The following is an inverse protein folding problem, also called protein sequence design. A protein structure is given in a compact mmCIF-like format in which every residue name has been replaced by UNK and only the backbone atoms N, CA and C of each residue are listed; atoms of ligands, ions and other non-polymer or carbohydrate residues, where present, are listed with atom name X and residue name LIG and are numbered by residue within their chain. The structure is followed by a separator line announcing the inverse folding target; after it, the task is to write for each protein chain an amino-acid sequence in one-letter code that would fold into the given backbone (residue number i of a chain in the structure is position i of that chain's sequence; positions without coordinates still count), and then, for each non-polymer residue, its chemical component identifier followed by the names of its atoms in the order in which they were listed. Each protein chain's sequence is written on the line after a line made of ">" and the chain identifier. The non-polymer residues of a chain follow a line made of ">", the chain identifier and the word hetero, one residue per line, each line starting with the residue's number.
data_IF_408752069563
#
_entry.id   IF_408752069563
#
_cell.length_a   1.000
_cell.length_b   1.000
_cell.length_c   1.000
_cell.angle_alpha   90.00
_cell.angle_beta   90.00
_cell.angle_gamma   90.00
#
_symmetry.space_group_name_H-M   'P 1'
#
loop_
_entity.id
_entity.type
_entity.pdbx_description
1 polymer ?
#
# COMPACT_ATOMS: atom_id res chain seq x y z
N UNK A 1 -2.34 -13.04 8.33
CA UNK A 1 -1.03 -12.97 9.63
C UNK A 1 -1.46 -11.48 10.85
N UNK A 2 -1.09 -11.50 11.67
CA UNK A 2 -0.90 -9.77 12.32
C UNK A 2 -0.06 -9.00 11.72
N UNK A 3 -0.78 -7.97 11.73
CA UNK A 3 0.09 -6.16 10.78
C UNK A 3 1.16 -6.14 11.75
N UNK A 4 0.62 -6.10 12.86
CA UNK A 4 1.72 -5.32 13.78
C UNK A 4 3.01 -6.26 14.08
N UNK A 5 2.65 -7.86 14.06
CA UNK A 5 4.19 -8.79 14.24
C UNK A 5 4.62 -8.47 12.74
N UNK A 6 4.37 -9.07 11.90
CA UNK A 6 4.48 -9.04 10.51
C UNK A 6 5.56 -8.02 10.22
N UNK A 7 5.07 -6.56 10.51
CA UNK A 7 5.68 -5.13 10.28
C UNK A 7 6.90 -4.71 11.30
N UNK A 8 6.70 -5.45 12.50
CA UNK A 8 7.74 -4.70 13.41
C UNK A 8 9.14 -6.14 13.31
N UNK A 9 8.58 -7.60 12.71
CA UNK A 9 9.76 -8.06 12.31
C UNK A 9 10.27 -7.85 11.29
N UNK A 10 9.75 -7.11 9.84
CA UNK A 10 10.51 -6.60 9.14
C UNK A 10 11.38 -5.34 9.08
N UNK A 11 11.07 -4.77 10.64
CA UNK A 11 11.49 -3.27 11.25
C UNK A 11 12.95 -4.23 11.67
N UNK A 12 12.47 -4.67 12.65
CA UNK A 12 13.94 -5.52 13.09
C UNK A 12 14.49 -6.27 12.43
N UNK A 13 14.47 -7.00 11.21
CA UNK A 13 15.33 -7.27 10.09
C UNK A 13 15.92 -6.13 9.34
N UNK A 14 15.93 -4.73 9.72
CA UNK A 14 16.70 -3.57 9.16
C UNK A 14 15.40 -3.11 7.54
N UNK A 15 14.48 -3.45 7.53
CA UNK A 15 13.44 -2.86 6.80
C UNK A 15 13.31 -1.49 6.80
N UNK A 16 13.86 -0.51 5.99
CA UNK A 16 13.77 1.10 6.10
C UNK A 16 12.38 1.16 5.92
N UNK A 17 11.48 1.06 4.99
CA UNK A 17 10.07 0.75 4.66
C UNK A 17 9.16 -0.21 4.62
N UNK A 18 7.38 -0.19 4.83
CA UNK A 18 6.58 -1.43 4.90
C UNK A 18 5.84 -1.01 2.94
N UNK A 19 5.62 -1.68 2.42
CA UNK A 19 4.93 -1.83 1.16
C UNK A 19 3.12 -2.52 2.31
N UNK A 20 2.65 -1.91 2.54
CA UNK A 20 1.06 -2.47 2.53
C UNK A 20 0.04 -2.33 1.81
N UNK A 21 -0.44 -4.05 1.37
CA UNK A 21 -1.36 -4.11 0.53
C UNK A 21 -2.95 -3.96 1.59
N UNK A 22 -3.84 -3.47 0.80
CA UNK A 22 -4.92 -3.61 1.72
C UNK A 22 -6.26 -3.50 0.81
N UNK A 23 -7.35 -4.28 0.48
CA UNK A 23 -8.66 -4.57 -0.12
C UNK A 23 -9.65 -3.73 1.06
N UNK A 24 -9.26 -3.92 2.16
CA UNK A 24 -10.08 -3.25 3.51
C UNK A 24 -10.10 -1.65 3.83
N UNK A 25 -9.01 -1.56 3.81
CA UNK A 25 -8.56 -0.04 4.12
C UNK A 25 -7.88 0.35 5.83
N UNK A 26 -7.37 -0.75 6.12
CA UNK A 26 -6.72 -0.94 8.01
C UNK A 26 -6.45 0.19 8.08
N UNK A 27 -6.25 0.82 9.07
CA UNK A 27 -5.83 1.79 9.83
C UNK A 27 -4.55 1.33 10.68
N UNK A 28 -4.06 0.80 9.69
CA UNK A 28 -2.17 0.45 10.31
C UNK A 28 -1.39 0.97 10.07
N UNK A 29 -0.31 1.46 11.14
CA UNK A 29 0.89 2.30 11.00
C UNK A 29 1.87 1.64 11.75
N UNK A 30 3.06 1.05 11.05
CA UNK A 30 4.37 0.58 11.48
C UNK A 30 4.91 1.52 12.24
N UNK A 31 6.56 1.19 12.83
CA UNK A 31 7.59 1.68 13.31
C UNK A 31 8.17 1.98 12.10
N UNK A 32 8.41 1.79 11.04
CA UNK A 32 9.20 2.36 9.88
C UNK A 32 7.84 2.69 9.01
N UNK A 33 8.30 4.06 7.98
CA UNK A 33 7.45 4.34 7.17
C UNK A 33 6.49 3.19 6.41
N UNK A 34 5.65 2.95 6.25
CA UNK A 34 4.51 2.42 5.87
C UNK A 34 3.62 2.83 4.63
N UNK A 35 3.61 2.58 3.24
CA UNK A 35 3.03 2.59 2.42
C UNK A 35 1.88 2.12 2.26
N UNK A 36 0.77 2.77 1.63
CA UNK A 36 -0.57 2.25 2.11
C UNK A 36 -0.92 2.11 0.74
N UNK A 37 -1.28 0.83 -0.18
CA UNK A 37 -1.76 0.33 -1.34
C UNK A 37 -3.20 -0.04 -1.61
N UNK A 38 -4.06 0.57 -2.25
CA UNK A 38 -5.30 -0.51 -2.30
C UNK A 38 -5.86 -1.23 -3.08
N UNK A 39 -6.17 -2.25 -3.22
CA UNK A 39 -6.22 -2.98 -4.22
C UNK A 39 -7.55 -2.61 -5.08
N UNK A 40 -8.31 -1.59 -4.98
CA UNK A 40 -9.31 -1.25 -5.29
C UNK A 40 -9.91 -0.01 -5.44
N UNK A 41 -10.01 0.74 -6.77
CA UNK A 41 -9.90 2.39 -6.79
C UNK A 41 -11.07 2.80 -5.92
N UNK A 42 -11.95 2.10 -5.70
CA UNK A 42 -13.42 2.54 -4.56
C UNK A 42 -13.07 2.35 -3.38
N UNK A 43 -12.20 1.54 -2.89
CA UNK A 43 -11.46 1.94 -1.26
C UNK A 43 -10.59 3.41 -1.53
N UNK A 44 -9.46 3.29 -2.44
CA UNK A 44 -8.65 4.62 -2.29
C UNK A 44 -9.49 5.80 -2.98
N UNK A 45 -10.71 5.90 -3.46
CA UNK A 45 -11.64 7.01 -3.58
C UNK A 45 -12.41 7.45 -2.58
N UNK A 46 -12.63 6.31 -1.19
CA UNK A 46 -13.20 6.59 -0.24
C UNK A 46 -12.59 7.18 1.27
N UNK A 47 -11.00 6.97 0.55
CA UNK A 47 -10.14 6.78 1.64
C UNK A 47 -9.08 7.37 1.28
N UNK A 48 -9.11 8.39 0.61
CA UNK A 48 -8.11 9.53 -0.04
C UNK A 48 -6.90 9.91 1.25
N UNK A 49 -6.92 10.16 2.15
CA UNK A 49 -6.11 10.45 2.87
C UNK A 49 -5.48 9.62 3.93
N UNK A 50 -5.93 7.84 3.97
CA UNK A 50 -5.58 7.25 3.96
C UNK A 50 -4.45 5.85 2.94
N UNK A 51 -5.13 6.45 2.11
CA UNK A 51 -4.33 5.45 0.90
C UNK A 51 -3.19 6.02 0.10
N UNK A 52 -2.17 6.05 0.03
CA UNK A 52 -0.53 6.18 -0.53
C UNK A 52 -0.73 6.34 -2.08
N UNK A 53 -1.72 5.05 -2.07
CA UNK A 53 -1.88 4.21 -4.42
C UNK A 53 -2.62 3.85 -4.32
N UNK A 54 -3.53 4.09 -5.20
CA UNK A 54 -4.06 2.81 -6.13
C UNK A 54 -3.69 2.14 -6.98
N UNK A 55 -3.89 0.32 -6.59
CA UNK A 55 -3.59 -0.49 -7.61
C UNK A 55 -4.74 -1.56 -8.21
N UNK A 56 -6.04 -0.43 -7.90
CA UNK A 56 -6.94 -0.40 -8.61
C UNK A 56 -7.19 -0.66 -10.00
N UNK A 57 -6.28 0.68 -10.18
CA UNK A 57 -6.17 0.83 -12.04
C UNK A 57 -6.01 -0.43 -12.78
N UNK A 58 -4.98 -0.96 -12.74
CA UNK A 58 -5.11 -2.57 -13.58
C UNK A 58 -5.88 -2.68 -13.77
N UNK A 59 -7.05 -3.15 -13.11
CA UNK A 59 -8.46 -3.74 -13.25
C UNK A 59 -9.01 -3.34 -14.12
N UNK A 60 -9.02 -1.90 -14.37
CA UNK A 60 -9.57 -0.81 -15.13
C UNK A 60 -9.16 -0.70 -16.12
N UNK A 61 -8.24 -1.25 -16.60
CA UNK A 61 -7.78 -1.09 -18.14
C UNK A 61 -5.96 -0.69 -18.32
N UNK A 62 -5.52 -0.04 -17.05
CA UNK A 62 -4.14 0.50 -16.75
C UNK A 62 -3.42 -0.59 -17.08
N UNK A 63 -2.01 -0.75 -17.84
CA UNK A 63 -0.97 -1.74 -18.46
C UNK A 63 -0.03 -1.58 -17.19
N UNK A 64 0.30 -2.65 -16.89
CA UNK A 64 1.25 -2.99 -15.91
C UNK A 64 2.82 -2.41 -15.71
N UNK A 65 3.23 -1.96 -16.75
CA UNK A 65 4.56 -0.82 -17.08
C UNK A 65 4.00 0.16 -16.48
N UNK A 66 3.05 1.07 -16.96
CA UNK A 66 2.11 2.23 -16.78
C UNK A 66 2.12 2.82 -15.46
N UNK A 67 1.10 1.49 -14.58
CA UNK A 67 1.33 1.62 -13.57
C UNK A 67 2.60 1.69 -12.41
N UNK A 68 3.33 0.66 -12.90
CA UNK A 68 5.10 0.64 -12.28
C UNK A 68 5.37 2.16 -12.19
N UNK A 69 6.02 2.52 -13.32
CA UNK A 69 6.89 3.81 -13.46
C UNK A 69 5.98 4.64 -12.47
N UNK A 70 3.98 4.70 -12.63
CA UNK A 70 3.78 5.51 -11.10
C UNK A 70 3.63 5.39 -10.10
N UNK A 71 3.98 4.32 -9.84
CA UNK A 71 4.03 3.37 -8.06
C UNK A 71 5.44 4.03 -7.79
N UNK A 72 6.46 4.57 -8.75
CA UNK A 72 8.22 4.60 -8.05
C UNK A 72 8.16 5.72 -8.08
N UNK A 73 7.52 6.78 -9.29
CA UNK A 73 7.82 8.66 -9.30
C UNK A 73 6.65 9.03 -8.17
N UNK A 74 5.98 8.32 -7.60
CA UNK A 74 4.56 8.95 -6.66
C UNK A 74 5.85 9.21 -5.12
#
# INVERSE_FOLDING_TARGET
>A
GNDAVATSALAGAGCHMVLFSTGRGTPYGGFVPTVKIATNSELAAKKKHWIDFDAGQLIHGKAMPQLLEEFIDT
#
